data_IF_521902356429
#
_entry.id   IF_521902356429
#
_cell.length_a   1.000
_cell.length_b   1.000
_cell.length_c   1.000
_cell.angle_alpha   90.00
_cell.angle_beta   90.00
_cell.angle_gamma   90.00
#
_symmetry.space_group_name_H-M   'P 1'
#
loop_
_entity.id
_entity.type
_entity.pdbx_description
1 polymer ?
#
# COMPACT_ATOMS: atom_id res chain seq x y z
N UNK A 1 3.48 12.51 2.20
CA UNK A 1 3.66 11.60 2.04
C UNK A 1 2.77 10.71 1.00
N UNK A 2 3.94 10.65 0.10
CA UNK A 2 3.14 10.00 -1.36
C UNK A 2 2.91 8.69 -1.14
N UNK A 3 1.27 8.55 -1.07
CA UNK A 3 0.76 6.94 -1.19
C UNK A 3 0.16 6.82 -2.19
N UNK A 4 0.02 5.34 -3.05
CA UNK A 4 0.31 4.96 -4.15
C UNK A 4 -0.73 3.84 -4.04
N UNK A 5 -1.79 3.46 -4.65
CA UNK A 5 -3.02 2.47 -4.91
C UNK A 5 -3.30 1.97 -5.41
N UNK A 6 -3.41 1.01 -5.60
CA UNK A 6 -4.33 -0.48 -6.82
C UNK A 6 -5.33 -0.86 -6.35
N UNK A 7 -5.53 -0.04 -7.98
CA UNK A 7 -6.78 -0.26 -8.23
C UNK A 7 -7.35 -1.07 -9.44
N UNK A 8 -7.98 -1.68 -9.44
CA UNK A 8 -8.44 -2.59 -11.23
C UNK A 8 -7.15 -2.88 -12.31
N UNK A 9 -5.91 -2.85 -11.96
CA UNK A 9 -5.01 -3.33 -12.72
C UNK A 9 -3.78 -2.45 -12.85
N UNK A 10 -3.94 -1.26 -12.25
CA UNK A 10 -3.32 -0.19 -12.14
C UNK A 10 -3.06 0.80 -10.93
N UNK A 11 -1.52 1.42 -10.95
CA UNK A 11 -1.66 2.05 -9.63
C UNK A 11 -1.88 3.66 -9.74
N UNK A 12 -3.00 3.94 -9.07
CA UNK A 12 -3.23 5.36 -8.65
C UNK A 12 -2.65 5.90 -7.99
N UNK A 13 -2.56 7.28 -8.32
CA UNK A 13 -1.84 8.25 -6.83
C UNK A 13 -0.57 9.16 -7.82
N UNK A 14 0.36 10.38 -6.90
CA UNK A 14 0.34 10.09 -5.68
C UNK A 14 -1.05 10.72 -4.95
N UNK A 15 -1.44 10.25 -3.83
CA UNK A 15 -2.64 10.60 -3.13
C UNK A 15 -1.41 10.56 -1.64
N UNK A 16 -2.67 11.60 -1.12
CA UNK A 16 -2.75 11.97 0.52
C UNK A 16 -3.22 10.76 1.54
N UNK A 17 -2.71 10.88 2.95
CA UNK A 17 -3.41 10.32 4.05
C UNK A 17 -4.92 10.30 3.98
N UNK A 18 -4.78 11.94 3.95
CA UNK A 18 -6.46 12.87 4.22
C UNK A 18 -7.18 12.15 2.97
N UNK A 19 -6.87 12.65 1.44
CA UNK A 19 -7.36 12.10 0.60
C UNK A 19 -8.00 10.72 0.51
N UNK A 20 -7.05 9.72 0.58
CA UNK A 20 -7.20 8.30 1.01
C UNK A 20 -8.88 8.15 1.94
N UNK A 21 -8.40 8.65 3.47
CA UNK A 21 -9.22 9.06 3.91
C UNK A 21 -10.84 9.21 3.57
N UNK A 22 -10.74 10.41 3.19
CA UNK A 22 -11.75 10.79 2.53
C UNK A 22 -13.01 9.72 1.72
N UNK A 23 -11.85 9.48 0.60
CA UNK A 23 -12.03 8.49 -0.26
C UNK A 23 -12.49 6.80 0.50
N UNK A 24 -11.83 6.65 1.16
CA UNK A 24 -12.35 5.61 1.55
C UNK A 24 -13.84 5.80 2.57
N UNK A 25 -13.79 6.69 3.49
CA UNK A 25 -14.95 7.23 4.07
C UNK A 25 -16.11 7.33 2.96
N UNK A 26 -16.09 7.81 1.83
CA UNK A 26 -17.02 7.89 0.85
C UNK A 26 -17.21 6.59 0.42
N UNK A 27 -16.26 5.27 0.62
CA UNK A 27 -16.74 3.94 -0.06
C UNK A 27 -16.42 4.15 -1.55
N UNK A 28 -15.42 5.14 -2.05
CA UNK A 28 -14.62 4.73 -3.40
C UNK A 28 -13.67 4.32 -3.61
N UNK A 29 -13.13 3.72 -2.29
CA UNK A 29 -11.57 2.68 -2.12
C UNK A 29 -12.23 1.37 -1.24
N UNK A 30 -12.07 0.20 -1.96
CA UNK A 30 -12.43 -0.86 -1.43
C UNK A 30 -11.34 -0.93 -0.05
N UNK A 31 -11.67 -1.81 0.88
CA UNK A 31 -11.17 -1.92 2.03
C UNK A 31 -10.08 -3.07 1.78
N UNK A 32 -9.78 -3.76 0.89
CA UNK A 32 -8.79 -4.51 0.25
C UNK A 32 -8.34 -4.14 -0.17
N UNK A 33 -8.12 -2.59 -0.77
CA UNK A 33 -7.01 -2.06 -2.04
C UNK A 33 -5.63 -2.14 -1.27
N UNK A 34 -5.09 -2.48 -2.10
CA UNK A 34 -3.39 -2.56 -1.91
C UNK A 34 -3.25 -1.25 -1.86
N UNK A 35 -2.22 -0.40 -0.79
CA UNK A 35 -1.22 0.58 -0.77
C UNK A 35 -0.19 0.47 -0.21
N UNK A 36 0.63 1.17 -0.84
CA UNK A 36 1.94 1.83 -0.71
C UNK A 36 2.22 3.27 -0.28
N UNK A 37 3.52 3.27 0.01
CA UNK A 37 4.10 4.78 0.17
C UNK A 37 5.74 4.45 0.38
N UNK A 38 5.90 5.54 -0.03
CA UNK A 38 7.72 6.16 0.11
C UNK A 38 8.43 5.00 1.59
N UNK A 39 9.00 4.30 1.69
CA UNK A 39 9.66 3.72 3.14
C UNK A 39 9.18 2.20 3.07
N UNK A 40 7.95 1.95 2.42
CA UNK A 40 7.60 0.50 2.86
C UNK A 40 8.22 -0.64 1.80
N UNK A 41 8.36 -1.45 2.65
CA UNK A 41 9.07 -2.53 1.79
C UNK A 41 8.11 -3.48 1.08
N UNK A 42 6.79 -3.30 0.90
CA UNK A 42 5.89 -4.23 0.36
C UNK A 42 4.70 -3.51 0.81
N UNK A 43 3.49 -3.67 -0.56
CA UNK A 43 2.38 -3.03 -0.60
C UNK A 43 1.63 -3.93 0.93
N UNK A 44 0.78 -3.14 1.53
CA UNK A 44 -0.21 -2.90 2.51
C UNK A 44 -1.84 -3.17 2.05
N UNK A 45 -2.74 -3.55 2.70
CA UNK A 45 -4.09 -3.19 2.79
C UNK A 45 -4.76 -1.71 3.39
N UNK A 46 -5.11 -1.70 2.57
CA UNK A 46 -5.86 0.19 3.05
C UNK A 46 -6.52 0.41 4.73
N UNK A 47 -7.02 -0.84 4.70
CA UNK A 47 -8.00 -1.51 5.92
C UNK A 47 -6.17 -1.13 7.20
N UNK A 48 -5.58 -1.05 6.60
CA UNK A 48 -4.43 -1.27 7.85
C UNK A 48 -3.72 -0.13 8.08
N UNK A 49 -3.89 1.08 7.19
CA UNK A 49 -3.32 2.31 7.04
C UNK A 49 -4.64 2.68 8.46
N UNK A 50 -5.90 2.59 8.22
CA UNK A 50 -6.91 3.18 8.57
C UNK A 50 -7.18 2.64 10.19
N UNK A 51 -6.94 1.38 10.18
CA UNK A 51 -7.27 0.24 11.04
C UNK A 51 -5.91 0.68 12.12
N UNK A 52 -5.05 1.13 12.05
CA UNK A 52 -3.88 1.23 13.10
C UNK A 52 -3.89 2.45 14.02
N UNK A 53 -4.73 2.58 14.63
CA UNK A 53 -4.82 3.45 15.41
C UNK A 53 -4.33 2.79 17.03
N UNK A 54 -4.21 1.25 16.58
CA UNK A 54 -3.99 0.54 18.22
C UNK A 54 -2.81 -0.18 18.02
N UNK A 55 -2.02 -0.88 16.89
CA UNK A 55 -1.45 -2.22 16.90
C UNK A 55 -0.08 -2.20 15.95
N UNK A 56 1.01 -1.48 16.25
CA UNK A 56 2.46 -1.79 15.31
C UNK A 56 2.45 -3.13 15.03
N UNK A 57 2.17 -3.65 13.66
CA UNK A 57 2.54 -4.99 13.59
C UNK A 57 4.19 -4.98 13.61
N UNK A 58 4.41 -6.25 14.10
CA UNK A 58 5.78 -6.77 13.94
C UNK A 58 6.10 -6.93 12.85
N UNK A 59 7.08 -6.29 12.29
CA UNK A 59 8.05 -7.01 11.18
C UNK A 59 8.41 -8.21 11.47
N UNK A 60 8.56 -9.27 10.36
CA UNK A 60 8.99 -10.29 10.10
C UNK A 60 10.27 -10.19 9.54
N UNK A 61 11.21 -9.77 10.11
CA UNK A 61 12.34 -9.55 10.27
C UNK A 61 12.51 -11.10 9.58
N UNK A 62 12.41 -11.67 8.04
CA UNK A 62 12.93 -12.72 7.41
C UNK A 62 14.44 -12.53 6.57
N UNK A 63 15.54 -12.65 6.60
CA UNK A 63 16.72 -12.59 6.78
C UNK A 63 16.61 -13.49 5.95
N UNK A 64 16.84 -13.37 4.16
CA UNK A 64 17.32 -14.90 3.33
C UNK A 64 16.20 -14.84 1.82
N UNK A 65 15.80 -14.12 1.44
CA UNK A 65 15.48 -14.31 -0.12
C UNK A 65 15.44 -12.98 -1.12
N UNK A 66 16.43 -12.22 -0.94
CA UNK A 66 16.98 -11.39 -2.39
C UNK A 66 17.39 -12.44 -3.78
N UNK A 67 16.68 -13.17 -3.74
CA UNK A 67 17.18 -13.93 -4.85
C UNK A 67 15.85 -14.35 -5.81
N UNK A 68 15.63 -13.53 -6.92
CA UNK A 68 14.43 -13.65 -8.04
C UNK A 68 13.24 -13.25 -8.09
N UNK A 69 12.95 -12.40 -8.65
CA UNK A 69 12.18 -11.79 -9.63
C UNK A 69 12.62 -10.20 -9.93
N UNK A 70 13.77 -10.13 -10.83
CA UNK A 70 14.00 -9.30 -11.83
C UNK A 70 12.29 -9.41 -12.75
N UNK A 71 11.30 -8.16 -12.59
CA UNK A 71 10.49 -8.06 -13.43
C UNK A 71 10.99 -6.80 -14.93
N UNK A 72 10.96 -7.46 -15.99
CA UNK A 72 11.43 -7.05 -16.64
C UNK A 72 11.03 -5.30 -17.37
N UNK A 73 11.62 -4.09 -17.43
CA UNK A 73 11.59 -2.96 -18.10
C UNK A 73 11.06 -3.16 -19.24
N UNK A 74 9.59 -2.71 -19.64
CA UNK A 74 9.22 -2.59 -20.88
C UNK A 74 10.09 -1.52 -21.84
N UNK A 75 9.80 -2.36 -22.96
CA UNK A 75 10.81 -1.57 -24.04
C UNK A 75 10.40 -0.61 -24.30
#
# INVERSE_FOLDING_TARGET
>A
MDIYVYMQGQRRGPYEKAQLEEMWKRGQIPTDTMYWHDGMSKWAVISDLFANIRMAPRLPIDTGNAESMTFPAAS
#
